data_IF_555120792153
#
_entry.id   IF_555120792153
#
_cell.length_a   1.000
_cell.length_b   1.000
_cell.length_c   1.000
_cell.angle_alpha   90.00
_cell.angle_beta   90.00
_cell.angle_gamma   90.00
#
_symmetry.space_group_name_H-M   'P 1'
#
loop_
_entity.id
_entity.type
_entity.pdbx_description
1 polymer ?
#
# COMPACT_ATOMS: atom_id res chain seq x y z
N UNK A 1 -14.88 -0.17 27.24
CA UNK A 1 -14.44 -1.66 25.74
C UNK A 1 -14.48 -1.02 24.72
N UNK A 2 -15.54 -0.50 24.16
CA UNK A 2 -15.81 0.17 22.30
C UNK A 2 -14.54 0.93 22.10
N UNK A 3 -14.04 2.02 22.90
CA UNK A 3 -13.17 2.91 22.74
C UNK A 3 -11.93 2.75 22.45
N UNK A 4 -11.37 1.57 23.39
CA UNK A 4 -10.30 1.13 23.07
C UNK A 4 -9.94 -0.16 21.81
N UNK A 5 -11.28 -0.52 21.34
CA UNK A 5 -11.30 -1.13 19.80
C UNK A 5 -11.02 -0.58 18.96
N UNK A 6 -12.00 0.69 18.50
CA UNK A 6 -11.67 1.62 17.97
C UNK A 6 -10.29 2.41 17.51
N UNK A 7 -9.92 2.27 18.29
CA UNK A 7 -7.98 3.10 19.11
C UNK A 7 -7.17 1.93 17.98
N UNK A 8 -7.26 0.44 18.53
CA UNK A 8 -6.39 -0.56 17.90
C UNK A 8 -6.81 -0.67 16.06
N UNK A 9 -8.26 -0.29 15.54
CA UNK A 9 -8.17 -0.38 14.44
C UNK A 9 -7.45 1.01 13.26
N UNK A 10 -7.98 1.81 14.40
CA UNK A 10 -7.46 2.94 13.96
C UNK A 10 -5.73 2.71 13.44
N UNK A 11 -4.99 2.24 14.42
CA UNK A 11 -3.48 1.71 14.63
C UNK A 11 -3.31 0.64 13.58
N UNK A 12 -3.84 0.17 13.64
CA UNK A 12 -3.80 -0.94 12.11
C UNK A 12 -4.06 -0.09 10.65
N UNK A 13 -5.15 0.46 10.72
CA UNK A 13 -5.06 1.17 9.61
C UNK A 13 -4.25 1.91 8.96
N UNK A 14 -3.54 2.82 10.18
CA UNK A 14 -2.72 3.47 10.37
C UNK A 14 -0.75 2.64 9.64
N UNK A 15 -0.25 1.47 10.15
CA UNK A 15 0.39 0.68 10.52
C UNK A 15 0.49 0.23 8.57
N UNK A 16 -0.81 -0.08 8.50
CA UNK A 16 -1.07 -0.69 7.00
C UNK A 16 -1.30 0.60 5.58
N UNK A 17 -0.57 0.99 6.02
CA UNK A 17 -0.88 2.18 5.20
C UNK A 17 0.43 2.00 3.72
N UNK A 18 1.62 1.64 4.08
CA UNK A 18 2.44 1.52 2.73
C UNK A 18 2.12 -0.09 2.31
N UNK A 19 1.33 -0.94 2.77
CA UNK A 19 1.14 -2.19 2.03
C UNK A 19 -0.41 -1.74 1.55
N UNK A 20 -0.97 -1.59 1.69
CA UNK A 20 -2.65 -0.73 1.52
C UNK A 20 -2.29 0.49 -0.36
N UNK A 21 -1.27 0.64 -0.03
CA UNK A 21 -0.54 1.81 -1.36
C UNK A 21 -0.06 0.71 -2.10
N UNK A 22 1.12 -0.35 -1.97
CA UNK A 22 1.29 -1.05 -2.31
C UNK A 22 0.62 -2.03 -3.26
N UNK A 23 -0.70 -2.58 -3.02
CA UNK A 23 -1.42 -3.47 -3.64
C UNK A 23 -2.27 -2.57 -4.64
N UNK A 24 -2.12 -1.01 -4.48
CA UNK A 24 -2.51 0.27 -5.34
C UNK A 24 -1.75 0.00 -6.36
N UNK A 25 -0.59 -0.10 -6.07
CA UNK A 25 0.39 0.43 -7.56
C UNK A 25 0.14 -1.11 -8.08
N UNK A 26 0.18 -2.44 -7.41
CA UNK A 26 0.27 -3.51 -8.45
C UNK A 26 -1.04 -3.46 -9.32
N UNK A 27 -2.16 -3.05 -8.68
CA UNK A 27 -3.29 -3.18 -9.67
C UNK A 27 -3.47 -1.94 -10.52
N UNK A 28 -2.82 -0.78 -10.28
CA UNK A 28 -2.44 0.54 -11.33
C UNK A 28 -1.56 -0.28 -12.45
N UNK A 29 -0.55 -1.06 -11.88
CA UNK A 29 0.47 -1.90 -13.40
C UNK A 29 -0.52 -2.61 -13.93
N UNK A 30 -1.31 -3.32 -13.79
CA UNK A 30 -2.38 -4.88 -14.28
C UNK A 30 -3.20 -3.78 -15.26
N UNK A 31 -3.90 -2.73 -14.55
CA UNK A 31 -4.45 -1.73 -15.71
C UNK A 31 -3.80 -1.18 -16.73
N UNK A 32 -2.30 -0.80 -16.19
CA UNK A 32 -1.68 -0.38 -17.85
C UNK A 32 -1.41 -1.30 -18.51
N UNK A 33 -0.93 -2.12 -18.36
CA UNK A 33 -0.81 -3.64 -19.33
C UNK A 33 -1.92 -3.67 -19.98
N UNK A 34 -3.02 -3.63 -19.08
CA UNK A 34 -4.52 -3.97 -20.52
C UNK A 34 -4.74 -2.99 -21.53
N UNK A 35 -4.57 -1.78 -20.69
CA UNK A 35 -5.08 -0.51 -21.33
C UNK A 35 -3.99 -0.37 -23.23
N UNK A 36 -2.68 -0.89 -22.86
CA UNK A 36 -1.69 -0.94 -23.79
C UNK A 36 -1.95 -1.95 -24.60
N UNK A 37 -2.55 -3.06 -24.15
CA UNK A 37 -2.42 -4.26 -24.93
C UNK A 37 -4.13 -3.86 -25.79
N UNK A 38 -4.86 -3.50 -25.08
CA UNK A 38 -5.85 -2.76 -25.97
C UNK A 38 -5.16 -1.56 -27.01
N UNK A 39 -4.54 -0.79 -27.07
CA UNK A 39 -4.45 -0.27 -27.46
C UNK A 39 -3.72 -0.29 -28.81
N UNK A 40 -2.60 -1.53 -28.43
CA UNK A 40 -2.17 -2.07 -29.71
C UNK A 40 -3.18 -3.29 -30.37
N UNK A 41 -3.97 -3.48 -29.86
CA UNK A 41 -4.87 -4.51 -31.08
C UNK A 41 -6.09 -3.52 -31.91
N UNK A 42 -6.43 -2.20 -30.87
CA UNK A 42 -7.22 -0.88 -31.38
C UNK A 42 -6.19 -0.59 -32.71
N UNK A 43 -4.36 -0.53 -33.06
CA UNK A 43 -3.48 -0.49 -34.11
C UNK A 43 -3.64 -0.71 -35.18
N UNK A 44 -3.65 -2.15 -34.86
CA UNK A 44 -3.53 -3.48 -35.75
C UNK A 44 -5.15 -3.35 -36.78
N UNK A 45 -6.18 -2.67 -35.84
CA UNK A 45 -7.26 -2.85 -36.93
C UNK A 45 -7.19 -1.35 -37.73
N UNK A 46 -6.31 -0.29 -36.80
CA UNK A 46 -6.55 0.83 -37.83
C UNK A 46 -5.66 0.37 -39.38
N UNK A 47 -4.42 -0.06 -39.16
CA UNK A 47 -3.50 -0.71 -40.45
C UNK A 47 -4.41 -0.98 -41.44
N UNK A 48 -6.48 -1.76 -41.52
CA UNK A 48 -6.68 -1.87 -42.97
C UNK A 48 -7.36 -0.96 -43.20
N UNK A 49 -7.83 0.24 -42.91
CA UNK A 49 -8.69 1.19 -42.79
C UNK A 49 -7.93 2.58 -43.56
N UNK A 50 -9.08 3.33 -44.60
CA UNK A 50 -8.17 4.10 -45.20
C UNK A 50 -8.56 5.81 -43.74
N UNK A 51 -7.61 6.71 -44.17
CA UNK A 51 -7.32 7.38 -43.20
C UNK A 51 -7.81 8.37 -43.15
N UNK A 52 -8.91 8.27 -41.92
CA UNK A 52 -9.74 9.80 -42.04
C UNK A 52 -10.38 9.67 -39.85
N UNK A 53 -10.28 10.86 -39.32
CA UNK A 53 -10.46 10.51 -38.23
C UNK A 53 -11.49 9.66 -37.22
N UNK A 54 -10.64 8.43 -37.46
CA UNK A 54 -11.19 7.17 -36.94
C UNK A 54 -11.53 7.11 -35.46
N UNK A 55 -13.18 6.83 -34.90
CA UNK A 55 -13.05 6.27 -33.39
C UNK A 55 -12.09 5.88 -32.74
N UNK A 56 -11.62 4.99 -33.71
CA UNK A 56 -10.91 3.91 -33.54
C UNK A 56 -9.28 4.91 -32.72
N UNK A 57 -8.91 5.40 -33.43
CA UNK A 57 -7.50 6.51 -33.16
C UNK A 57 -8.13 7.07 -31.99
N UNK A 58 -8.57 7.56 -31.88
CA UNK A 58 -9.23 8.26 -30.30
C UNK A 58 -9.04 7.47 -29.51
N UNK A 59 -9.96 6.41 -29.59
CA UNK A 59 -10.04 5.03 -28.42
C UNK A 59 -8.28 4.93 -28.22
N UNK A 60 -7.70 4.55 -29.21
CA UNK A 60 -6.59 4.40 -28.45
C UNK A 60 -5.71 5.48 -28.03
N UNK A 61 -5.51 6.75 -28.43
CA UNK A 61 -5.09 7.99 -27.99
C UNK A 61 -5.85 7.77 -26.35
N UNK A 62 -6.96 7.79 -26.13
CA UNK A 62 -7.56 8.04 -24.88
C UNK A 62 -6.82 6.54 -23.87
N UNK A 63 -6.58 5.53 -24.20
CA UNK A 63 -6.32 3.99 -23.42
C UNK A 63 -5.01 4.52 -23.61
N UNK A 64 -4.46 5.21 -24.30
CA UNK A 64 -2.73 5.76 -23.84
C UNK A 64 -2.66 6.74 -22.72
N UNK A 65 -3.25 7.82 -23.08
CA UNK A 65 -3.55 8.84 -21.69
C UNK A 65 -3.70 8.51 -20.57
N UNK A 66 -4.87 7.24 -20.59
CA UNK A 66 -5.07 6.96 -19.55
C UNK A 66 -3.80 6.17 -18.77
N UNK A 67 -3.14 5.48 -19.57
CA UNK A 67 -1.88 4.31 -18.69
C UNK A 67 -0.74 5.69 -18.52
N UNK A 68 -0.41 6.71 -19.32
CA UNK A 68 0.55 7.54 -18.69
C UNK A 68 0.03 8.34 -17.32
N UNK A 69 -1.47 8.61 -17.33
CA UNK A 69 -1.77 9.22 -16.11
C UNK A 69 -1.94 7.73 -15.03
N UNK A 70 -2.11 7.03 -14.80
CA UNK A 70 -1.71 5.59 -14.19
C UNK A 70 -0.21 5.56 -13.93
N UNK A 71 0.41 5.59 -14.79
CA UNK A 71 2.55 5.83 -14.17
C UNK A 71 2.22 6.89 -13.77
N UNK A 72 2.17 8.02 -13.85
CA UNK A 72 2.16 9.51 -12.59
C UNK A 72 1.51 9.00 -11.63
N UNK A 73 0.14 8.42 -11.25
CA UNK A 73 -0.10 7.83 -9.95
C UNK A 73 0.93 7.33 -9.29
N UNK A 74 0.95 5.91 -10.14
CA UNK A 74 2.24 5.00 -9.18
C UNK A 74 3.45 5.85 -8.73
N UNK A 75 4.61 6.94 -9.26
CA UNK A 75 5.19 7.29 -8.60
C UNK A 75 4.84 8.07 -7.61
N UNK A 76 3.80 9.18 -7.69
CA UNK A 76 3.40 9.37 -6.14
C UNK A 76 2.74 8.64 -5.68
N UNK A 77 2.13 7.54 -5.36
CA UNK A 77 1.90 6.30 -4.92
C UNK A 77 3.48 5.71 -4.08
N UNK A 78 4.42 5.60 -4.55
CA UNK A 78 5.89 5.16 -4.46
C UNK A 78 6.08 6.26 -3.37
N UNK A 79 6.55 7.58 -3.44
CA UNK A 79 6.61 8.53 -2.62
C UNK A 79 5.78 8.34 -1.35
N UNK A 80 4.63 8.33 -1.28
CA UNK A 80 3.68 8.17 -0.38
C UNK A 80 4.13 6.86 0.32
N UNK A 81 4.57 5.70 -0.06
CA UNK A 81 4.84 4.51 0.40
C UNK A 81 5.93 4.86 1.20
N UNK A 82 6.95 5.51 0.74
CA UNK A 82 8.37 5.51 1.47
C UNK A 82 7.91 6.42 2.84
N UNK A 83 7.24 8.08 2.95
CA UNK A 83 6.91 8.61 3.82
C UNK A 83 6.11 7.82 4.84
N UNK A 84 5.23 7.49 4.37
CA UNK A 84 4.60 5.98 5.41
C UNK A 84 5.74 5.35 6.22
N UNK A 85 6.37 4.36 5.35
CA UNK A 85 7.41 4.12 6.34
C UNK A 85 8.61 4.73 6.81
N UNK A 86 9.03 5.84 6.58
CA UNK A 86 9.37 6.08 7.66
C UNK A 86 8.79 6.89 8.64
N UNK A 87 7.78 7.43 8.90
CA UNK A 87 6.68 7.99 9.72
C UNK A 87 6.88 6.77 10.72
N UNK A 88 6.32 5.23 10.13
CA UNK A 88 6.11 4.34 10.86
C UNK A 88 7.23 3.86 11.02
N UNK A 89 8.24 3.69 11.22
CA UNK A 89 9.37 3.52 11.53
C UNK A 89 9.72 3.76 12.90
N UNK A 90 9.48 5.20 12.83
CA UNK A 90 10.19 6.15 13.98
C UNK A 90 8.92 5.86 15.06
N UNK A 91 7.89 5.74 14.54
CA UNK A 91 6.91 5.15 15.96
C UNK A 91 6.92 4.34 16.14
N UNK A 92 7.36 3.09 15.24
CA UNK A 92 7.60 1.73 15.77
C UNK A 92 8.91 1.79 16.95
N UNK A 93 9.81 2.34 16.30
CA UNK A 93 10.91 1.97 17.24
C UNK A 93 11.16 2.90 18.43
N UNK A 94 9.83 3.43 18.84
CA UNK A 94 9.34 4.55 20.28
C UNK A 94 8.86 3.28 21.01
N UNK A 95 8.73 2.01 20.78
CA UNK A 95 8.01 0.90 21.69
C UNK A 95 9.18 0.56 22.39
N UNK A 96 9.17 0.07 23.56
CA UNK A 96 10.12 -0.11 24.56
C UNK A 96 10.65 -1.72 24.60
N UNK A 97 9.34 -2.50 24.44
CA UNK A 97 9.47 -3.91 24.02
C UNK A 97 9.90 -4.11 22.71
N UNK A 98 11.23 -4.58 22.60
CA UNK A 98 12.11 -5.12 21.78
C UNK A 98 11.45 -5.82 20.84
N UNK A 99 10.47 -6.59 21.52
CA UNK A 99 10.32 -7.89 20.46
C UNK A 99 8.71 -7.41 19.60
N UNK A 100 7.94 -6.76 20.63
CA UNK A 100 6.99 -5.62 19.69
C UNK A 100 7.08 -4.78 18.71
N UNK A 101 8.03 -4.25 19.21
CA UNK A 101 8.95 -3.53 18.13
C UNK A 101 9.43 -4.35 16.76
N UNK A 102 10.21 -5.60 16.89
CA UNK A 102 10.33 -6.07 15.60
C UNK A 102 9.37 -6.78 15.07
N UNK A 103 8.29 -7.17 15.63
CA UNK A 103 7.43 -7.76 14.70
C UNK A 103 6.47 -7.04 14.44
N UNK A 104 6.21 -5.70 14.91
CA UNK A 104 5.48 -4.58 13.91
C UNK A 104 6.67 -3.76 12.70
N UNK A 105 7.85 -3.92 13.18
CA UNK A 105 8.39 -3.41 11.62
C UNK A 105 8.79 -4.72 10.95
N UNK A 106 9.20 -5.82 11.13
CA UNK A 106 9.19 -6.97 9.55
C UNK A 106 7.54 -7.13 8.92
N UNK A 107 6.68 -6.55 9.82
CA UNK A 107 5.30 -6.78 9.36
C UNK A 107 4.74 -5.19 8.53
N UNK A 108 5.09 -4.15 9.07
CA UNK A 108 4.59 -3.08 8.30
C UNK A 108 5.64 -2.35 7.53
N UNK A 109 6.82 -2.43 7.70
CA UNK A 109 8.03 -1.38 7.60
C UNK A 109 8.56 -2.48 5.95
N UNK A 110 8.80 -3.57 6.55
CA UNK A 110 9.40 -4.50 5.33
C UNK A 110 8.22 -5.32 5.21
N UNK A 111 6.93 -5.51 4.69
CA UNK A 111 5.72 -5.58 4.63
C UNK A 111 5.53 -7.56 4.19
N UNK A 112 6.05 -7.14 5.36
CA UNK A 112 6.55 -9.28 5.39
C UNK A 112 5.35 -10.29 5.37
N UNK A 113 4.98 -11.38 4.97
CA UNK A 113 3.81 -11.91 5.49
C UNK A 113 4.10 -12.78 6.77
N UNK A 114 3.19 -13.32 7.65
CA UNK A 114 3.68 -13.48 9.15
C UNK A 114 4.61 -14.72 9.18
N UNK A 115 4.79 -15.70 8.23
CA UNK A 115 5.75 -16.94 8.26
C UNK A 115 6.90 -16.35 8.12
N UNK A 116 7.55 -15.59 7.21
CA UNK A 116 8.93 -14.40 7.31
C UNK A 116 9.15 -13.64 8.95
N UNK A 117 7.62 -13.00 9.35
CA UNK A 117 7.91 -12.61 10.28
C UNK A 117 8.63 -13.07 11.71
N UNK A 118 7.34 -14.34 11.75
CA UNK A 118 7.74 -15.55 13.01
C UNK A 118 9.50 -15.92 12.65
N UNK A 119 9.61 -16.23 11.29
CA UNK A 119 10.99 -16.65 10.94
C UNK A 119 12.16 -16.02 11.25
N UNK A 120 12.05 -14.46 11.22
CA UNK A 120 13.25 -13.53 11.26
C UNK A 120 13.13 -12.98 12.92
N UNK A 121 12.03 -13.15 14.05
CA UNK A 121 11.76 -12.94 14.99
C UNK A 121 12.28 -13.80 15.75
N UNK A 122 12.54 -14.67 15.43
CA UNK A 122 12.82 -16.50 15.61
C UNK A 122 12.15 -16.91 16.79
N UNK A 123 10.59 -16.25 16.15
CA UNK A 123 9.72 -17.10 17.47
C UNK A 123 8.47 -17.68 16.25
N UNK A 124 7.46 -18.70 17.20
CA UNK A 124 6.25 -19.17 16.23
C UNK A 124 5.03 -18.02 15.92
N UNK A 125 4.65 -18.95 14.78
CA UNK A 125 3.81 -17.82 14.12
C UNK A 125 2.51 -16.80 15.53
N UNK A 126 1.98 -17.88 16.36
CA UNK A 126 1.23 -17.65 17.17
C UNK A 126 1.99 -16.67 18.12
N UNK A 127 3.09 -17.00 18.44
CA UNK A 127 3.65 -15.50 19.26
C UNK A 127 3.74 -14.47 18.65
N UNK A 128 4.18 -14.51 17.06
CA UNK A 128 4.47 -13.49 16.52
C UNK A 128 3.00 -12.35 16.75
N UNK A 129 2.06 -13.18 16.80
CA UNK A 129 0.91 -12.67 16.40
C UNK A 129 0.01 -11.84 18.08
N UNK A 130 0.90 -12.45 19.18
CA UNK A 130 0.18 -11.95 20.23
C UNK A 130 1.61 -10.99 20.57
N UNK A 131 2.57 -10.73 20.01
CA UNK A 131 3.39 -9.35 20.49
C UNK A 131 3.20 -8.52 18.94
N UNK A 132 2.51 -9.01 18.40
CA UNK A 132 1.69 -7.60 17.46
C UNK A 132 1.17 -6.92 17.81
N UNK A 133 -0.20 -8.06 18.52
CA UNK A 133 -2.04 -7.46 19.43
C UNK A 133 -1.42 -6.25 20.27
N UNK A 134 -0.17 -6.72 20.86
CA UNK A 134 0.34 -5.66 22.35
C UNK A 134 1.12 -4.20 22.05
N UNK A 135 1.93 -4.84 20.46
CA UNK A 135 2.74 -3.75 19.75
C UNK A 135 1.67 -2.71 19.25
N UNK A 136 0.47 -3.00 18.70
CA UNK A 136 -0.72 -2.28 18.20
C UNK A 136 -1.71 -1.46 19.64
N UNK A 137 -1.72 -1.99 20.62
CA UNK A 137 -2.09 -1.98 21.68
C UNK A 137 -1.11 -0.55 22.16
N UNK A 138 0.06 -0.71 21.81
CA UNK A 138 1.16 0.71 22.44
C UNK A 138 0.81 1.88 21.55
N UNK A 139 0.55 1.21 20.02
CA UNK A 139 0.99 2.27 18.90
C UNK A 139 -0.99 3.21 19.54
N UNK A 140 -1.98 2.17 19.54
CA UNK A 140 -3.04 2.88 19.44
C UNK A 140 -2.96 4.25 20.87
N UNK A 141 -2.50 3.58 21.61
CA UNK A 141 -2.03 5.04 22.92
C UNK A 141 -1.14 5.95 22.73
N UNK A 142 -0.17 6.12 22.10
CA UNK A 142 0.37 6.50 21.66
C UNK A 142 0.20 7.75 20.25
N UNK A 143 -0.35 7.28 19.44
CA UNK A 143 -1.40 7.73 18.76
C UNK A 143 -2.73 8.43 19.12
N UNK A 144 -3.22 8.47 20.22
CA UNK A 144 -4.48 8.94 21.11
C UNK A 144 -4.19 10.02 21.58
N UNK A 145 -2.65 9.75 22.36
CA UNK A 145 -1.76 11.21 22.94
C UNK A 145 -0.73 12.10 22.18
N UNK A 146 -0.63 11.76 20.80
CA UNK A 146 0.43 12.58 19.83
C UNK A 146 -0.85 13.44 19.21
N UNK A 147 -2.05 13.44 19.45
CA UNK A 147 -3.09 14.81 18.64
C UNK A 147 -2.96 14.27 17.18
N UNK A 148 -2.71 13.40 16.68
CA UNK A 148 -2.97 13.16 14.75
C UNK A 148 -3.75 13.40 14.25
N UNK A 149 -4.12 14.09 13.05
CA UNK A 149 -5.36 15.00 12.84
C UNK A 149 -6.19 14.28 12.08
N UNK A 150 -7.42 13.47 12.39
CA UNK A 150 -8.48 12.50 11.79
C UNK A 150 -8.16 13.30 10.24
N UNK A 151 -6.96 11.99 9.36
CA UNK A 151 -7.88 12.60 7.86
C UNK A 151 -9.14 12.98 7.36
N UNK A 152 -9.61 13.41 7.61
CA UNK A 152 -11.15 13.94 6.30
C UNK A 152 -10.71 13.41 4.66
#
# INVERSE_FOLDING_TARGET
MEANTVGKEAAREYLDRPRRLQHGIENKKHKIVALRDLATRTTAAISDMPRSDSPNLQRMETMLCKAADLEREIVADQVAIDTAKEEIMAAVFDIEDYREQQVLYHRYVECQAWSAVAEACGCHIRTAHRFHDRGVEHMAEKLSHSGHPKNT
#
